data_IF_599477596366
#
_entry.id   IF_599477596366
#
_cell.length_a   1.000
_cell.length_b   1.000
_cell.length_c   1.000
_cell.angle_alpha   90.00
_cell.angle_beta   90.00
_cell.angle_gamma   90.00
#
_symmetry.space_group_name_H-M   'P 1'
#
loop_
_entity.id
_entity.type
_entity.pdbx_description
1 polymer ?
#
# COMPACT_ATOMS: atom_id res chain seq x y z
N UNK A 1 26.30 -8.14 22.58
CA UNK A 1 25.86 -8.27 21.09
C UNK A 1 24.66 -9.45 20.85
N UNK A 2 23.41 -8.71 21.12
CA UNK A 2 22.36 -9.12 20.42
C UNK A 2 22.60 -9.71 18.60
N UNK A 3 22.89 -11.18 18.90
CA UNK A 3 22.29 -11.29 17.26
C UNK A 3 20.68 -11.94 17.55
N UNK A 4 20.26 -11.35 16.60
CA UNK A 4 18.64 -11.84 16.12
C UNK A 4 19.26 -12.49 15.06
N UNK A 5 18.81 -14.12 15.45
CA UNK A 5 18.72 -14.93 14.45
C UNK A 5 17.48 -15.13 14.20
N UNK A 6 16.83 -13.98 13.75
CA UNK A 6 15.61 -14.61 13.05
C UNK A 6 15.30 -15.33 12.08
N UNK A 7 14.89 -16.42 12.26
CA UNK A 7 14.75 -17.67 11.61
C UNK A 7 12.90 -17.14 11.30
N UNK A 8 12.97 -16.21 10.72
CA UNK A 8 11.91 -15.56 10.04
C UNK A 8 11.05 -16.42 9.11
N UNK A 9 10.70 -17.67 9.77
CA UNK A 9 9.06 -18.46 8.79
C UNK A 9 8.38 -17.41 8.03
N UNK A 10 8.97 -17.07 6.99
CA UNK A 10 8.67 -16.04 5.98
C UNK A 10 7.06 -16.06 5.81
N UNK A 11 6.81 -17.59 5.31
CA UNK A 11 5.24 -17.78 4.80
C UNK A 11 4.49 -17.42 6.18
N UNK A 12 4.42 -17.41 7.38
CA UNK A 12 3.68 -17.42 8.26
C UNK A 12 3.78 -15.65 8.64
N UNK A 13 5.00 -14.87 8.36
CA UNK A 13 5.18 -13.56 8.34
C UNK A 13 4.16 -12.99 7.33
N UNK A 14 3.54 -13.64 5.72
CA UNK A 14 3.18 -13.36 5.26
C UNK A 14 2.02 -13.20 4.82
N UNK A 15 1.35 -14.73 5.59
CA UNK A 15 0.04 -14.81 6.38
C UNK A 15 -0.56 -13.87 7.42
N UNK A 16 0.70 -13.57 8.35
CA UNK A 16 0.04 -12.41 9.56
C UNK A 16 0.25 -11.14 8.65
N UNK A 17 0.83 -10.96 7.88
CA UNK A 17 0.47 -9.72 7.48
C UNK A 17 -0.75 -9.39 6.52
N UNK A 18 -0.86 -10.43 5.79
CA UNK A 18 -1.95 -10.37 4.98
C UNK A 18 -3.64 -10.42 5.63
N UNK A 19 -3.26 -11.25 6.49
CA UNK A 19 -4.73 -11.19 7.33
C UNK A 19 -5.13 -9.93 7.81
N UNK A 20 -4.09 -9.61 8.86
CA UNK A 20 -4.21 -8.01 9.51
C UNK A 20 -4.45 -6.74 8.77
N UNK A 21 -3.60 -7.03 6.90
CA UNK A 21 -4.19 -6.17 6.27
C UNK A 21 -5.82 -6.37 6.01
N UNK A 22 -5.92 -7.49 5.34
CA UNK A 22 -7.52 -7.89 5.03
C UNK A 22 -8.28 -7.14 6.33
N UNK A 23 -8.33 -7.46 8.03
CA UNK A 23 -8.63 -7.13 8.67
C UNK A 23 -9.11 -5.03 8.82
N UNK A 24 -8.04 -4.49 8.60
CA UNK A 24 -7.68 -3.64 8.69
C UNK A 24 -8.72 -2.65 7.54
N UNK A 25 -8.48 -3.29 6.48
CA UNK A 25 -9.41 -3.25 4.85
C UNK A 25 -10.62 -3.00 4.78
N UNK A 26 -11.16 -4.05 5.92
CA UNK A 26 -12.49 -4.36 6.16
C UNK A 26 -12.83 -3.27 6.93
N UNK A 27 -12.05 -3.17 8.35
CA UNK A 27 -12.62 -1.71 9.09
C UNK A 27 -12.74 -0.61 8.19
N UNK A 28 -11.51 -0.51 7.69
CA UNK A 28 -11.86 0.79 6.69
C UNK A 28 -12.98 1.04 5.76
N UNK A 29 -13.56 -0.21 5.13
CA UNK A 29 -14.53 -0.16 4.51
C UNK A 29 -16.24 -0.21 5.11
N UNK A 30 -15.89 -0.48 6.64
CA UNK A 30 -17.07 -0.33 7.29
C UNK A 30 -17.31 1.34 7.87
N UNK A 31 -16.18 1.69 8.57
CA UNK A 31 -15.83 3.51 8.86
C UNK A 31 -16.29 4.10 8.17
N UNK A 32 -15.43 4.25 6.36
CA UNK A 32 -15.74 5.09 5.45
C UNK A 32 -16.33 4.59 4.32
N UNK A 33 -17.39 4.13 4.22
CA UNK A 33 -17.73 3.41 2.94
C UNK A 33 -17.99 4.26 1.84
N UNK A 34 -17.96 5.73 2.05
CA UNK A 34 -18.20 6.37 0.52
C UNK A 34 -16.56 6.86 0.01
N UNK A 35 -15.70 6.82 1.10
CA UNK A 35 -14.39 7.58 0.89
C UNK A 35 -13.82 6.19 -0.01
N UNK A 36 -14.06 5.35 0.93
CA UNK A 36 -13.66 3.51 0.02
C UNK A 36 -13.85 3.77 -1.22
N UNK A 37 -15.15 3.99 -1.84
CA UNK A 37 -15.60 3.25 -2.89
C UNK A 37 -14.77 4.50 -4.14
N UNK A 38 -13.94 5.48 -3.43
CA UNK A 38 -13.51 6.25 -4.64
C UNK A 38 -11.56 6.05 -4.49
N UNK A 39 -11.37 5.12 -3.40
CA UNK A 39 -10.04 4.49 -3.85
C UNK A 39 -9.43 3.62 -5.50
N UNK A 40 -8.94 5.13 -5.94
CA UNK A 40 -8.64 4.47 -7.33
C UNK A 40 -7.57 3.27 -7.56
N UNK A 41 -6.54 3.80 -6.59
CA UNK A 41 -5.00 3.32 -6.30
C UNK A 41 -4.65 2.84 -5.20
N UNK A 42 -4.35 1.22 -5.44
CA UNK A 42 -3.49 0.83 -4.35
C UNK A 42 -1.93 0.47 -4.09
N UNK A 43 -1.70 1.02 -2.89
CA UNK A 43 -0.20 0.46 -2.92
C UNK A 43 0.10 -0.21 -1.92
N UNK A 44 1.05 -1.09 -2.17
CA UNK A 44 1.31 -2.11 -1.02
C UNK A 44 2.89 -1.91 -0.82
N UNK A 45 3.55 -1.89 0.53
CA UNK A 45 4.95 -1.81 0.76
C UNK A 45 5.83 -2.90 -0.22
N UNK A 46 6.77 -2.83 -0.60
CA UNK A 46 7.49 -3.46 -1.99
C UNK A 46 8.49 -4.40 -0.95
N UNK A 47 8.14 -5.20 -0.65
CA UNK A 47 8.84 -6.55 0.55
C UNK A 47 8.85 -7.57 -1.02
N UNK A 48 8.70 -7.39 -2.23
CA UNK A 48 8.62 -8.67 -2.87
C UNK A 48 7.41 -8.74 -3.62
N UNK A 49 7.61 -9.11 -5.27
CA UNK A 49 6.29 -9.50 -5.85
C UNK A 49 5.40 -10.64 -5.22
N UNK A 50 6.00 -11.85 -4.98
CA UNK A 50 5.18 -12.72 -4.26
C UNK A 50 4.28 -12.30 -2.77
N UNK A 51 5.31 -11.58 -2.14
CA UNK A 51 4.42 -10.73 -1.33
C UNK A 51 3.05 -9.68 -1.61
N UNK A 52 3.42 -9.28 -2.31
CA UNK A 52 2.13 -7.98 -2.98
C UNK A 52 1.46 -8.81 -3.15
N UNK A 53 1.50 -10.03 -4.22
CA UNK A 53 0.48 -10.96 -4.76
C UNK A 53 -0.63 -11.53 -3.87
N UNK A 54 0.46 -12.15 -2.80
CA UNK A 54 -0.28 -12.69 -1.98
C UNK A 54 -1.33 -12.30 -0.97
N UNK A 55 -0.50 -10.64 -0.33
CA UNK A 55 -1.65 -9.47 0.29
C UNK A 55 -3.18 -9.19 -0.46
N UNK A 56 -2.67 -8.96 -1.81
CA UNK A 56 -3.35 -8.62 -2.86
C UNK A 56 -4.63 -9.29 -3.25
N UNK A 57 -4.04 -10.78 -3.10
CA UNK A 57 -5.15 -11.58 -3.34
C UNK A 57 -6.30 -11.55 -2.18
N UNK A 58 -5.36 -11.88 -0.83
CA UNK A 58 -6.16 -11.67 0.59
C UNK A 58 -7.25 -11.07 0.81
N UNK A 59 -6.75 -9.73 0.12
CA UNK A 59 -7.34 -8.63 1.02
C UNK A 59 -8.58 -8.30 -0.24
N UNK A 60 -8.81 -8.87 -1.54
CA UNK A 60 -9.62 -8.80 -2.52
C UNK A 60 -9.55 -7.30 -3.19
N UNK A 61 -8.13 -7.14 -3.51
CA UNK A 61 -7.66 -5.81 -4.18
C UNK A 61 -7.65 -6.21 -5.69
N UNK A 62 -8.56 -5.80 -6.30
CA UNK A 62 -8.24 -5.37 -7.82
C UNK A 62 -6.72 -5.37 -8.31
N UNK A 63 -6.36 -6.43 -9.43
CA UNK A 63 -5.40 -6.33 -9.88
C UNK A 63 -4.82 -4.69 -10.59
N UNK A 64 -5.78 -4.05 -11.19
CA UNK A 64 -5.60 -3.01 -12.11
C UNK A 64 -5.57 -1.92 -11.33
N UNK A 65 -5.46 -2.21 -9.80
CA UNK A 65 -5.39 -0.85 -9.07
C UNK A 65 -4.08 -0.89 -8.32
N UNK A 66 -3.27 -1.69 -8.82
CA UNK A 66 -2.03 -1.76 -7.80
C UNK A 66 -0.78 -2.22 -9.03
N UNK A 67 -0.85 -1.74 -10.17
CA UNK A 67 0.07 -1.54 -10.97
C UNK A 67 1.57 -0.98 -10.45
N UNK A 68 1.23 0.30 -9.87
CA UNK A 68 2.65 0.93 -9.96
C UNK A 68 3.18 0.57 -8.86
N UNK A 69 2.65 -0.48 -7.54
CA UNK A 69 3.53 -1.01 -6.92
C UNK A 69 4.18 -1.81 -7.22
N UNK A 70 4.12 -2.86 -8.58
CA UNK A 70 4.90 -3.83 -9.41
C UNK A 70 6.16 -2.89 -9.81
N UNK A 71 5.65 -1.73 -10.29
CA UNK A 71 6.70 -0.92 -11.16
C UNK A 71 7.23 -0.34 -10.18
N UNK A 72 6.73 0.38 -8.94
CA UNK A 72 8.03 0.63 -8.11
C UNK A 72 8.88 -0.48 -7.56
N UNK A 73 8.43 -1.16 -7.73
CA UNK A 73 9.37 -2.51 -6.97
C UNK A 73 10.31 -2.82 -7.96
N UNK A 74 10.26 -3.08 -9.31
CA UNK A 74 10.76 -2.95 -10.70
C UNK A 74 12.09 -2.31 -10.44
N UNK A 75 11.61 -0.93 -10.25
CA UNK A 75 12.42 0.36 -10.06
C UNK A 75 13.47 0.42 -9.20
N UNK A 76 13.16 0.40 -7.84
CA UNK A 76 13.89 1.01 -6.79
C UNK A 76 13.75 -0.89 -5.53
N UNK A 77 13.28 -1.92 -5.81
CA UNK A 77 13.54 -2.87 -5.18
C UNK A 77 12.86 -2.31 -3.74
N UNK A 78 12.65 -3.34 -2.49
CA UNK A 78 12.26 -3.00 -1.11
C UNK A 78 13.24 -1.47 -0.69
N UNK A 79 12.31 -0.75 -0.53
CA UNK A 79 12.89 0.57 -0.02
C UNK A 79 12.50 0.50 1.71
N UNK A 80 11.76 -0.19 2.40
CA UNK A 80 11.64 0.24 3.69
C UNK A 80 10.53 0.85 4.01
N UNK A 81 10.84 1.87 5.34
CA UNK A 81 9.99 2.93 5.47
C UNK A 81 9.93 3.85 4.37
N UNK A 82 10.65 4.28 3.45
CA UNK A 82 10.02 5.13 2.25
C UNK A 82 9.21 4.72 1.26
N UNK A 83 9.09 3.97 1.09
CA UNK A 83 8.17 3.02 0.32
C UNK A 83 6.79 3.58 -0.42
N UNK A 84 6.28 4.12 0.99
CA UNK A 84 5.20 4.81 0.87
C UNK A 84 5.08 6.42 0.52
N UNK A 85 6.05 7.13 0.56
CA UNK A 85 6.40 8.24 0.33
C UNK A 85 6.77 8.43 -1.58
N UNK A 86 7.51 7.48 -1.74
CA UNK A 86 8.11 6.99 -3.03
C UNK A 86 7.01 6.64 -3.84
N UNK A 87 5.72 5.76 -3.74
CA UNK A 87 4.73 5.44 -3.97
C UNK A 87 3.70 6.85 -4.10
N UNK A 88 3.46 7.79 -3.58
CA UNK A 88 2.81 8.88 -3.36
C UNK A 88 3.74 9.91 -4.68
N UNK A 89 4.65 9.96 -4.24
CA UNK A 89 5.43 10.84 -5.91
C UNK A 89 5.04 10.52 -7.03
N UNK A 90 5.15 9.04 -7.17
CA UNK A 90 5.49 8.10 -8.39
C UNK A 90 3.99 8.82 -9.18
N UNK A 91 2.40 8.32 -8.20
CA UNK A 91 1.32 8.95 -7.92
C UNK A 91 1.27 10.23 -8.66
N UNK A 92 2.02 11.50 -8.24
CA UNK A 92 2.13 12.69 -8.69
C UNK A 92 2.45 12.52 -10.05
N UNK A 93 3.77 12.29 -9.99
CA UNK A 93 4.01 12.14 -11.40
C UNK A 93 3.76 11.46 -12.59
N UNK A 94 3.05 10.58 -12.42
CA UNK A 94 2.24 9.79 -13.47
C UNK A 94 0.57 10.27 -13.63
N UNK A 95 0.31 11.46 -12.97
CA UNK A 95 -1.01 11.73 -13.19
C UNK A 95 -1.87 10.80 -12.57
N UNK A 96 -1.38 9.54 -11.52
CA UNK A 96 -3.01 8.37 -11.19
C UNK A 96 -3.84 8.65 -10.84
N UNK A 97 -4.11 10.15 -9.88
CA UNK A 97 -5.19 10.34 -9.48
C UNK A 97 -5.78 11.52 -10.11
N UNK A 98 -6.98 11.87 -10.68
CA UNK A 98 -7.69 12.98 -10.73
C UNK A 98 -8.17 13.41 -9.73
N UNK A 99 -8.80 14.81 -9.64
CA UNK A 99 -9.70 15.51 -8.84
C UNK A 99 -10.37 14.86 -7.78
N UNK A 100 -10.72 14.65 -6.52
CA UNK A 100 -11.26 13.76 -5.75
C UNK A 100 -11.21 12.28 -5.54
N UNK A 101 -9.94 11.93 -6.34
CA UNK A 101 -9.90 10.60 -6.11
C UNK A 101 -8.92 9.81 -4.97
N UNK A 102 -9.27 8.73 -4.71
CA UNK A 102 -8.43 8.32 -3.47
C UNK A 102 -7.62 7.65 -3.86
N UNK A 103 -5.97 7.49 -3.32
CA UNK A 103 -5.84 6.52 -3.08
C UNK A 103 -5.38 5.94 -1.63
N UNK A 104 -4.49 4.82 -1.44
CA UNK A 104 -4.46 4.08 -0.13
C UNK A 104 -2.97 3.20 -0.55
N UNK A 105 -2.90 3.82 0.43
CA UNK A 105 -1.42 2.74 1.01
C UNK A 105 -1.13 1.47 1.95
N UNK A 106 -0.81 0.23 2.08
CA UNK A 106 -0.47 -0.53 2.71
C UNK A 106 0.45 -0.77 3.66
N UNK A 107 0.90 -0.46 4.54
CA UNK A 107 2.55 -0.32 4.57
C UNK A 107 2.51 -1.41 6.21
N UNK A 108 3.16 -1.77 6.48
CA UNK A 108 3.62 -3.03 7.07
C UNK A 108 4.88 -3.18 7.54
N UNK A 109 5.22 -3.25 9.14
CA UNK A 109 6.28 -3.26 9.57
C UNK A 109 6.45 -4.08 10.78
N UNK A 110 7.38 -4.14 11.59
CA UNK A 110 7.49 -4.50 12.70
C UNK A 110 6.14 -4.34 13.89
N UNK A 111 6.16 -3.23 13.60
CA UNK A 111 4.44 -2.59 14.65
C UNK A 111 3.46 -2.97 13.94
N UNK A 112 2.97 -3.30 13.37
CA UNK A 112 1.81 -3.93 12.65
C UNK A 112 1.54 -3.22 11.45
N UNK A 113 0.62 -3.43 10.80
CA UNK A 113 -0.38 -2.92 9.13
C UNK A 113 -0.78 -1.83 9.39
N UNK A 114 -0.67 -0.64 8.89
CA UNK A 114 -1.16 0.69 9.05
C UNK A 114 -1.53 0.97 7.25
N UNK A 115 -2.57 1.33 7.74
CA UNK A 115 -3.69 2.27 6.30
C UNK A 115 -3.27 3.71 5.93
N UNK A 116 -2.83 4.10 4.78
CA UNK A 116 -2.87 6.17 4.66
C UNK A 116 -3.95 5.52 3.52
N UNK A 117 -4.60 6.82 3.44
CA UNK A 117 -5.30 7.12 2.57
C UNK A 117 -4.92 8.66 2.07
N UNK A 118 -4.56 8.94 1.23
CA UNK A 118 -4.39 10.08 0.19
C UNK A 118 -5.21 10.32 -0.55
N UNK A 119 -5.33 11.63 -1.07
CA UNK A 119 -6.24 12.43 -2.37
C UNK A 119 -5.37 13.76 -2.54
N UNK A 120 -5.49 13.52 -4.37
CA UNK A 120 -4.40 15.00 -4.84
C UNK A 120 -6.01 16.35 -4.73
N UNK A 121 -5.16 17.22 -3.97
CA UNK A 121 -5.52 18.55 -3.58
C UNK A 121 -5.40 19.22 -5.30
N UNK A 122 -6.96 20.07 -5.66
CA UNK A 122 -6.61 20.95 -6.73
C UNK A 122 -5.92 22.17 -5.88
N UNK A 123 -4.37 22.53 -6.08
CA UNK A 123 -3.69 23.67 -5.87
C UNK A 123 -4.51 24.46 -6.47
N UNK A 124 -5.50 25.74 -6.11
CA UNK A 124 -5.87 27.53 -6.95
C UNK A 124 -3.76 27.32 -7.03
N UNK A 125 -3.40 27.58 -8.51
CA UNK A 125 -2.49 28.46 -8.87
C UNK A 125 -2.86 30.02 -8.27
N UNK A 126 -1.99 30.38 -7.04
CA UNK A 126 -2.48 31.78 -7.39
C UNK A 126 -1.22 32.79 -8.46
N UNK A 127 -2.28 33.60 -9.18
CA UNK A 127 -1.71 34.00 -9.86
C UNK A 127 -1.04 35.07 -9.37
#
# INVERSE_FOLDING_TARGET
RMIFDMKLDSQKLRQDVANLSAQNIKLLRKKTPSEFKKIKIWGLHTAGSRFVDYVSEKCQIDKTKIGLSYDLMKKTGNTGAVSSLQFINECVNKKELSKNQLGCFVDYGWEGVNLFMFKKLSIKSAA
#
